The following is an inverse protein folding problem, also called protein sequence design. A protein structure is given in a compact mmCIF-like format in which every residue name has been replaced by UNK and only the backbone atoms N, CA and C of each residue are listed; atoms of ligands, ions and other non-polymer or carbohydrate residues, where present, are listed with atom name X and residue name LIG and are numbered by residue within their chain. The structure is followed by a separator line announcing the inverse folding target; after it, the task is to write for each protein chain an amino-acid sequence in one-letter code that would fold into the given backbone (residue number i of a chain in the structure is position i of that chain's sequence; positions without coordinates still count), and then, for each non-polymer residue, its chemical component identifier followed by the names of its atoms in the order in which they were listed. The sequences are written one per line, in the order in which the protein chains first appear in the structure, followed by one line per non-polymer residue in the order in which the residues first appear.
data_IF_300208569058
#
_entry.id   IF_300208569058
#
_cell.length_a   1.000
_cell.length_b   1.000
_cell.length_c   1.000
_cell.angle_alpha   90.00
_cell.angle_beta   90.00
_cell.angle_gamma   90.00
#
_symmetry.space_group_name_H-M   'P 1'
#
loop_
_entity.id
_entity.type
_entity.pdbx_description
1 polymer ?
#
# COMPACT_ATOMS: atom_id res chain seq x y z
N UNK A 1 -29.84 -3.89 -46.07
CA UNK A 1 -27.88 -3.94 -46.40
C UNK A 1 -27.17 -3.99 -44.69
N UNK A 2 -27.35 -5.27 -44.39
CA UNK A 2 -26.61 -5.53 -43.07
C UNK A 2 -24.79 -4.83 -42.70
N UNK A 3 -24.65 -4.22 -41.80
CA UNK A 3 -23.63 -4.23 -41.50
C UNK A 3 -22.83 -5.37 -40.94
N UNK A 4 -21.67 -5.64 -41.24
CA UNK A 4 -21.18 -6.73 -40.65
C UNK A 4 -20.41 -6.47 -39.41
N UNK A 5 -21.42 -7.55 -38.63
CA UNK A 5 -20.67 -8.06 -37.16
C UNK A 5 -19.26 -8.25 -37.18
N UNK A 6 -18.13 -7.79 -37.35
CA UNK A 6 -17.34 -7.34 -36.93
C UNK A 6 -17.20 -7.99 -35.06
N UNK A 7 -17.23 -8.21 -35.01
CA UNK A 7 -16.87 -9.28 -34.12
C UNK A 7 -15.31 -9.21 -33.48
N UNK A 8 -14.56 -8.05 -33.07
CA UNK A 8 -13.50 -7.97 -32.23
C UNK A 8 -13.15 -8.57 -31.56
N UNK A 9 -12.46 -9.58 -31.66
CA UNK A 9 -11.42 -10.20 -30.79
C UNK A 9 -11.42 -9.57 -29.36
N UNK A 10 -11.76 -10.51 -28.31
CA UNK A 10 -11.47 -10.45 -27.09
C UNK A 10 -10.55 -9.61 -26.36
N UNK A 11 -9.15 -9.97 -27.47
CA UNK A 11 -8.00 -9.47 -27.09
C UNK A 11 -7.82 -7.52 -27.73
N UNK A 12 -8.66 -7.81 -28.57
CA UNK A 12 -8.32 -6.26 -29.28
C UNK A 12 -9.04 -5.36 -28.67
N UNK A 13 -10.39 -5.61 -27.66
CA UNK A 13 -10.78 -4.93 -26.70
C UNK A 13 -10.04 -4.69 -25.42
N UNK A 14 -9.68 -5.89 -25.18
CA UNK A 14 -8.64 -5.89 -23.89
C UNK A 14 -7.22 -4.94 -24.14
N UNK A 15 -6.88 -5.13 -25.40
CA UNK A 15 -5.52 -4.11 -25.87
C UNK A 15 -6.17 -2.73 -25.67
N UNK A 16 -6.74 -2.17 -26.58
CA UNK A 16 -7.56 -1.24 -26.53
C UNK A 16 -8.27 -0.68 -24.91
N UNK A 17 -8.40 -0.94 -23.87
CA UNK A 17 -9.03 -0.67 -22.99
C UNK A 17 -7.32 -0.30 -22.01
N UNK A 18 -6.99 -1.36 -22.54
CA UNK A 18 -5.41 -1.25 -21.74
C UNK A 18 -4.87 0.24 -22.16
N UNK A 19 -4.75 0.63 -23.04
CA UNK A 19 -4.06 1.45 -23.68
C UNK A 19 -4.54 3.00 -23.42
N UNK A 20 -5.93 2.70 -23.28
CA UNK A 20 -6.91 4.08 -22.66
C UNK A 20 -6.56 3.86 -21.01
N UNK A 21 -6.69 3.36 -20.35
CA UNK A 21 -5.93 3.43 -19.02
C UNK A 21 -4.73 3.91 -19.12
N UNK A 22 -3.57 3.32 -19.97
CA UNK A 22 -2.27 3.90 -19.62
C UNK A 22 -2.27 5.53 -20.05
N UNK A 23 -2.97 5.96 -21.25
CA UNK A 23 -3.00 7.64 -21.57
C UNK A 23 -4.00 8.31 -20.16
N UNK A 24 -4.52 7.80 -20.34
CA UNK A 24 -5.18 8.27 -18.24
C UNK A 24 -4.51 8.19 -17.18
N UNK A 25 -3.91 7.30 -16.88
CA UNK A 25 -2.59 6.94 -16.28
C UNK A 25 -1.41 8.36 -16.20
N UNK A 26 -0.84 8.05 -17.24
CA UNK A 26 0.32 9.20 -17.91
C UNK A 26 -0.35 10.98 -17.61
N UNK A 27 -1.55 10.83 -18.31
CA UNK A 27 -1.95 12.10 -18.28
C UNK A 27 -2.20 12.49 -16.54
N UNK A 28 -2.67 11.77 -15.45
CA UNK A 28 -3.00 11.79 -14.32
C UNK A 28 -1.41 12.16 -13.77
N UNK A 29 -0.11 11.34 -14.06
CA UNK A 29 1.18 11.62 -13.48
C UNK A 29 1.40 12.98 -13.97
N UNK A 30 1.83 13.25 -15.29
CA UNK A 30 1.66 14.38 -15.87
C UNK A 30 1.39 15.63 -14.68
N UNK A 31 -0.20 15.42 -14.31
CA UNK A 31 -0.27 16.74 -14.14
C UNK A 31 -0.36 16.82 -12.29
N UNK A 32 -0.04 15.56 -11.76
CA UNK A 32 0.83 15.99 -10.25
C UNK A 32 2.45 15.62 -10.27
N UNK A 33 2.66 16.02 -11.33
CA UNK A 33 4.39 16.33 -11.26
C UNK A 33 4.80 15.21 -10.66
N UNK A 34 4.10 13.43 -11.45
CA UNK A 34 4.77 12.49 -10.87
C UNK A 34 5.67 11.66 -11.66
N UNK A 35 6.80 11.26 -11.71
CA UNK A 35 7.71 10.48 -12.31
C UNK A 35 7.25 9.16 -12.40
N UNK A 36 7.13 8.59 -13.59
CA UNK A 36 7.06 6.99 -14.25
C UNK A 36 8.37 6.11 -13.65
N UNK A 37 8.33 5.45 -12.44
CA UNK A 37 9.52 5.11 -12.15
C UNK A 37 10.13 3.99 -13.40
N UNK A 38 9.48 2.89 -13.69
CA UNK A 38 9.67 2.18 -14.93
C UNK A 38 9.70 2.13 -16.17
N UNK A 39 9.26 3.47 -16.84
CA UNK A 39 9.68 3.84 -17.78
C UNK A 39 11.25 5.17 -18.01
N UNK A 40 11.92 5.06 -16.65
CA UNK A 40 12.86 5.95 -16.40
C UNK A 40 14.14 5.30 -16.95
N UNK A 41 14.51 3.59 -17.12
CA UNK A 41 15.54 2.91 -17.01
C UNK A 41 15.41 2.27 -18.15
N UNK A 42 16.47 1.88 -18.67
CA UNK A 42 16.58 0.71 -19.55
C UNK A 42 17.00 -0.76 -19.15
N UNK A 43 16.00 -1.35 -19.08
CA UNK A 43 15.91 -3.00 -18.98
C UNK A 43 15.58 -3.62 -20.17
N UNK A 44 15.95 -4.70 -19.91
CA UNK A 44 16.11 -6.05 -21.26
C UNK A 44 14.28 -6.54 -20.86
N UNK A 45 13.04 -6.25 -21.78
CA UNK A 45 11.67 -6.48 -21.79
C UNK A 45 11.31 -7.56 -20.89
N UNK A 46 11.88 -8.61 -20.31
CA UNK A 46 11.65 -9.73 -19.42
C UNK A 46 11.17 -8.92 -18.10
N UNK A 47 11.72 -7.34 -17.77
CA UNK A 47 12.50 -6.60 -16.42
C UNK A 47 11.21 -5.74 -16.39
N UNK A 48 10.76 -5.45 -17.67
CA UNK A 48 9.48 -4.63 -18.26
C UNK A 48 8.23 -5.13 -17.48
N UNK A 49 8.04 -6.35 -18.01
CA UNK A 49 6.91 -6.63 -18.13
C UNK A 49 6.32 -7.21 -16.41
N UNK A 50 4.93 -7.03 -16.62
CA UNK A 50 4.20 -6.96 -14.65
C UNK A 50 3.20 -7.92 -15.42
N UNK A 51 2.38 -8.39 -16.25
CA UNK A 51 1.59 -9.24 -16.06
C UNK A 51 1.41 -10.12 -17.05
N UNK A 52 1.46 -11.66 -16.89
CA UNK A 52 1.10 -12.54 -17.98
C UNK A 52 -0.41 -12.91 -18.30
N UNK A 53 -1.17 -13.00 -19.34
CA UNK A 53 -2.03 -13.77 -19.23
C UNK A 53 -1.68 -15.81 -19.48
N UNK A 54 -3.44 -16.03 -18.96
CA UNK A 54 -3.55 -17.19 -18.40
C UNK A 54 -3.01 -17.87 -20.32
N UNK A 55 -2.90 -17.89 -21.21
CA UNK A 55 -3.01 -18.59 -22.16
C UNK A 55 -0.92 -18.50 -22.16
N UNK A 56 -0.11 -17.39 -21.38
CA UNK A 56 0.99 -17.35 -21.30
C UNK A 56 1.73 -17.23 -22.53
N UNK A 57 1.01 -16.18 -23.79
CA UNK A 57 1.59 -15.68 -25.10
C UNK A 57 1.56 -13.79 -24.67
N UNK A 58 0.19 -13.62 -24.27
CA UNK A 58 0.26 -12.28 -23.81
C UNK A 58 0.60 -11.93 -22.43
N UNK A 59 1.79 -10.86 -22.88
CA UNK A 59 2.35 -9.71 -21.62
C UNK A 59 1.99 -8.49 -21.76
N UNK A 60 1.88 -7.94 -20.71
CA UNK A 60 1.81 -6.32 -20.28
C UNK A 60 2.44 -6.07 -19.27
N UNK A 61 2.64 -3.98 -19.62
CA UNK A 61 3.15 -3.94 -18.46
C UNK A 61 1.78 -2.86 -18.03
N UNK A 62 1.08 -3.23 -16.76
CA UNK A 62 0.21 -2.58 -16.21
C UNK A 62 0.00 -2.32 -14.88
N UNK A 63 1.28 -2.68 -14.27
CA UNK A 63 1.62 -2.36 -12.95
C UNK A 63 2.90 -1.10 -12.72
N UNK A 64 2.72 0.39 -12.42
CA UNK A 64 3.27 1.30 -12.45
C UNK A 64 3.51 1.77 -11.21
N UNK A 65 4.50 2.00 -10.72
CA UNK A 65 5.24 2.67 -9.48
C UNK A 65 6.04 4.24 -9.52
N UNK A 66 5.00 4.99 -9.18
CA UNK A 66 4.89 6.61 -9.05
C UNK A 66 5.31 6.91 -8.25
N UNK A 67 6.60 8.24 -8.18
CA UNK A 67 6.99 8.65 -7.28
C UNK A 67 7.04 10.23 -7.35
N UNK A 68 6.84 11.16 -6.44
CA UNK A 68 7.15 12.73 -6.78
C UNK A 68 8.19 12.81 -7.50
N UNK A 69 8.24 13.99 -8.46
CA UNK A 69 9.20 14.00 -9.18
C UNK A 69 10.60 14.92 -8.84
N UNK A 70 9.87 15.78 -7.83
CA UNK A 70 11.06 15.77 -6.53
C UNK A 70 12.65 14.93 -5.98
N UNK A 71 11.87 13.78 -5.76
CA UNK A 71 12.66 12.78 -5.88
C UNK A 71 13.07 11.68 -6.68
N UNK A 72 12.85 12.24 -8.47
CA UNK A 72 13.03 11.17 -9.08
C UNK A 72 14.21 10.98 -8.88
N UNK A 73 15.33 11.93 -8.52
CA UNK A 73 17.01 11.55 -8.23
C UNK A 73 17.30 10.59 -7.43
N UNK A 74 16.33 10.12 -6.34
CA UNK A 74 16.52 9.13 -5.49
C UNK A 74 16.18 8.09 -5.80
N UNK A 75 15.54 7.62 -6.92
CA UNK A 75 15.17 6.15 -7.56
C UNK A 75 16.70 6.08 -8.59
N UNK A 76 16.77 4.87 -8.58
CA UNK A 76 18.15 4.23 -8.54
C UNK A 76 17.86 3.25 -9.99
N UNK A 77 16.75 2.48 -9.57
CA UNK A 77 16.27 1.19 -10.48
C UNK A 77 15.19 1.26 -10.43
N UNK A 78 14.50 -0.02 -11.28
CA UNK A 78 13.26 0.01 -11.34
C UNK A 78 12.61 -1.04 -12.46
N UNK A 79 12.18 -2.26 -12.20
CA UNK A 79 12.08 -3.46 -12.28
C UNK A 79 10.74 -4.51 -12.42
N UNK A 80 10.66 -5.48 -12.63
CA UNK A 80 9.94 -6.59 -12.85
C UNK A 80 10.56 -7.61 -12.06
N UNK A 81 10.23 -8.41 -10.89
CA UNK A 81 10.89 -9.82 -10.62
C UNK A 81 10.55 -11.13 -11.53
N UNK A 82 11.11 -10.72 -12.22
CA UNK A 82 11.08 -12.36 -13.00
C UNK A 82 11.61 -13.90 -12.30
N UNK A 83 10.38 -14.61 -12.08
CA UNK A 83 10.89 -15.95 -11.84
C UNK A 83 10.76 -15.91 -9.90
N UNK A 84 10.62 -14.99 -9.38
CA UNK A 84 9.55 -14.48 -7.99
C UNK A 84 8.05 -15.18 -7.72
N UNK A 85 7.45 -15.47 -9.26
CA UNK A 85 6.11 -15.32 -9.40
C UNK A 85 5.71 -16.46 -8.10
N UNK A 86 4.67 -16.57 -7.28
CA UNK A 86 4.47 -17.03 -6.57
C UNK A 86 3.87 -18.55 -6.98
N UNK A 87 4.28 -19.40 -7.14
CA UNK A 87 4.36 -20.70 -7.61
C UNK A 87 3.30 -21.43 -6.85
N UNK A 88 1.49 -20.97 -7.71
CA UNK A 88 0.92 -22.19 -7.40
C UNK A 88 0.51 -22.27 -8.57
N UNK A 89 -1.08 -23.38 -9.01
CA UNK A 89 -1.53 -23.83 -9.71
C UNK A 89 -2.36 -22.67 -10.23
N UNK A 90 -2.66 -21.67 -9.79
CA UNK A 90 -3.83 -20.59 -10.38
C UNK A 90 -2.91 -19.17 -9.92
N UNK A 91 -1.71 -19.12 -10.27
CA UNK A 91 -0.94 -18.07 -9.75
C UNK A 91 -1.48 -16.68 -10.37
N UNK A 92 -1.87 -16.01 -9.90
CA UNK A 92 -2.53 -14.49 -10.40
C UNK A 92 -0.98 -13.99 -11.25
N UNK A 93 -1.56 -13.76 -12.59
CA UNK A 93 -0.71 -13.11 -14.00
C UNK A 93 0.14 -12.20 -13.75
N UNK A 94 -0.12 -11.61 -12.84
CA UNK A 94 0.53 -10.41 -11.99
C UNK A 94 2.28 -10.69 -11.48
N UNK A 95 2.95 -9.96 -12.07
CA UNK A 95 4.33 -9.98 -11.93
C UNK A 95 4.77 -9.12 -10.68
N UNK A 96 5.72 -8.72 -9.71
CA UNK A 96 6.21 -7.86 -8.27
C UNK A 96 6.78 -7.09 -9.12
N UNK A 97 6.52 -5.91 -9.21
CA UNK A 97 7.09 -4.86 -9.52
C UNK A 97 7.99 -4.28 -8.17
N UNK A 98 9.04 -3.50 -8.55
CA UNK A 98 9.92 -2.99 -7.19
C UNK A 98 10.60 -1.88 -7.77
N UNK A 99 10.91 -1.06 -7.48
CA UNK A 99 11.74 0.39 -7.39
C UNK A 99 12.80 0.44 -6.53
N UNK A 100 14.24 0.81 -6.50
CA UNK A 100 15.34 1.09 -5.81
C UNK A 100 15.35 2.56 -5.53
N UNK A 101 15.08 2.94 -4.12
CA UNK A 101 15.10 4.04 -4.01
C UNK A 101 16.57 4.50 -3.21
N UNK A 102 17.30 5.69 -3.00
CA UNK A 102 18.29 5.99 -2.07
C UNK A 102 17.92 7.00 -1.31
N UNK A 103 17.33 6.68 -0.49
CA UNK A 103 16.90 8.24 0.46
C UNK A 103 18.02 9.18 1.40
N UNK A 104 17.86 10.03 1.12
CA UNK A 104 19.14 10.72 2.14
C UNK A 104 18.36 11.77 3.00
N UNK A 105 18.32 10.94 4.45
CA UNK A 105 17.38 11.14 5.61
C UNK A 105 18.30 12.53 6.53
N UNK A 106 17.82 13.61 6.69
CA UNK A 106 18.64 14.21 7.66
C UNK A 106 18.32 13.47 9.00
N UNK A 107 19.64 13.24 10.05
CA UNK A 107 19.56 12.91 11.41
C UNK A 107 18.09 13.34 12.40
N UNK A 108 17.03 12.48 12.55
CA UNK A 108 15.61 12.89 13.91
C UNK A 108 16.69 13.18 14.72
N UNK A 109 15.79 14.25 15.34
CA UNK A 109 16.12 14.72 16.49
C UNK A 109 16.24 13.38 17.88
N UNK A 110 16.89 12.92 18.46
CA UNK A 110 16.68 11.76 19.66
C UNK A 110 15.71 12.21 20.27
N UNK A 111 14.11 11.57 19.76
CA UNK A 111 13.50 12.32 21.07
C UNK A 111 13.90 11.17 22.37
N UNK A 112 13.97 11.96 23.25
CA UNK A 112 14.71 11.05 24.65
C UNK A 112 13.69 10.22 24.86
N UNK A 113 14.07 9.15 25.08
CA UNK A 113 13.27 7.75 25.62
C UNK A 113 12.58 7.81 26.75
N UNK A 114 10.97 7.80 26.28
CA UNK A 114 10.32 8.89 27.04
C UNK A 114 10.45 8.32 28.61
N UNK A 115 10.44 9.37 29.33
CA UNK A 115 11.17 9.33 30.49
C UNK A 115 10.86 8.17 31.29
N UNK A 116 11.70 7.03 31.76
CA UNK A 116 11.81 6.13 32.24
C UNK A 116 10.54 6.02 33.67
N UNK A 117 9.77 5.67 33.43
CA UNK A 117 8.97 5.96 34.71
C UNK A 117 9.28 5.42 35.89
N UNK A 118 9.57 6.04 37.21
CA UNK A 118 10.43 5.95 38.32
C UNK A 118 9.56 5.20 39.13
N UNK A 119 9.89 3.68 39.07
CA UNK A 119 8.70 2.44 39.79
C UNK A 119 9.03 2.46 41.16
N UNK A 120 9.95 3.42 41.46
CA UNK A 120 10.38 3.33 42.90
C UNK A 120 9.07 4.05 43.63
N UNK A 121 8.76 5.45 42.93
CA UNK A 121 7.46 5.85 43.32
C UNK A 121 6.25 5.21 43.37
N UNK A 122 6.12 4.47 42.21
CA UNK A 122 4.73 3.66 41.78
C UNK A 122 4.74 2.67 43.18
N UNK A 123 5.69 2.27 43.87
CA UNK A 123 6.22 0.91 44.66
C UNK A 123 5.49 1.74 46.38
N UNK A 124 5.27 3.01 46.48
CA UNK A 124 4.72 3.87 47.92
C UNK A 124 3.41 3.70 47.64
N UNK A 125 2.77 2.77 49.04
CA UNK A 125 1.73 2.97 48.93
C UNK A 125 0.66 3.51 48.58
N UNK A 126 0.81 4.81 49.13
CA UNK A 126 0.18 5.66 48.73
C UNK A 126 -0.31 6.48 46.87
N UNK A 127 1.09 6.29 46.16
CA UNK A 127 1.52 6.66 45.15
C UNK A 127 0.27 4.94 43.89
N UNK A 128 0.26 3.89 45.05
CA UNK A 128 -0.10 2.93 44.22
C UNK A 128 -1.56 2.98 44.11
N UNK A 129 -2.17 3.30 45.19
CA UNK A 129 -3.45 3.51 45.64
C UNK A 129 -3.76 4.55 44.75
N UNK A 130 -3.76 5.41 44.43
CA UNK A 130 -3.78 6.69 43.88
C UNK A 130 -4.33 5.92 42.41
N UNK A 131 -2.79 5.58 41.38
CA UNK A 131 -2.95 5.10 40.79
C UNK A 131 -3.99 3.85 40.16
N UNK A 132 -4.13 2.71 41.07
CA UNK A 132 -4.90 1.53 41.21
C UNK A 132 -6.44 2.20 41.24
N UNK A 133 -7.02 3.49 41.75
CA UNK A 133 -7.96 3.71 41.85
C UNK A 133 -8.41 4.86 40.64
N UNK A 134 -7.35 4.82 39.70
CA UNK A 134 -7.73 6.01 38.59
C UNK A 134 -7.83 4.69 37.66
N UNK A 135 -6.92 3.60 37.46
CA UNK A 135 -6.92 2.82 36.32
C UNK A 135 -8.61 2.16 36.35
N UNK A 136 -9.00 2.00 37.66
CA UNK A 136 -10.36 1.39 37.71
C UNK A 136 -11.37 2.37 37.49
N UNK A 137 -11.44 4.03 37.88
CA UNK A 137 -12.53 4.43 37.42
C UNK A 137 -12.26 4.29 35.59
N UNK A 138 -11.35 4.06 34.88
CA UNK A 138 -10.88 4.58 33.89
C UNK A 138 -11.87 3.10 33.36
N UNK A 139 -11.62 1.60 33.57
CA UNK A 139 -11.84 0.70 33.31
C UNK A 139 -13.15 0.22 33.78
N UNK A 140 -13.79 0.70 34.95
CA UNK A 140 -15.18 0.27 34.99
C UNK A 140 -16.03 1.46 35.36
N UNK A 141 -16.44 2.43 34.29
CA UNK A 141 -17.32 3.55 34.46
C UNK A 141 -18.52 2.44 35.01
N UNK A 142 -18.69 3.15 36.30
CA UNK A 142 -19.49 2.31 37.26
C UNK A 142 -21.09 1.84 36.36
N UNK A 143 -21.27 1.11 36.68
CA UNK A 143 -23.01 0.25 36.17
C UNK A 143 -24.44 0.96 37.43
N UNK A 144 -24.04 2.39 37.20
CA UNK A 144 -25.05 3.11 38.05
C UNK A 144 -26.54 3.34 36.87
N UNK A 145 -26.89 2.36 35.85
CA UNK A 145 -28.42 2.10 35.92
C UNK A 145 -29.06 1.33 35.20
N UNK A 146 -28.87 0.19 36.58
CA UNK A 146 -29.80 -1.03 36.52
C UNK A 146 -30.11 -1.14 37.72
N UNK A 147 -30.84 -0.53 39.11
CA UNK A 147 -31.43 -0.59 40.11
C UNK A 147 -32.86 -0.04 40.19
N UNK A 148 -33.22 0.90 39.09
CA UNK A 148 -35.20 1.97 39.54
C UNK A 148 -35.94 0.51 39.12
N UNK A 149 -35.92 0.01 38.05
CA UNK A 149 -36.99 -0.38 37.25
C UNK A 149 -36.97 -1.64 37.44
N UNK A 150 -37.99 -2.46 38.46
CA UNK A 150 -38.11 -3.77 39.23
C UNK A 150 -39.24 -3.22 40.23
N UNK A 151 -40.01 -2.94 39.95
CA UNK A 151 -40.64 -2.30 41.63
C UNK A 151 -42.03 -1.73 41.31
N UNK A 152 -42.61 -2.39 40.12
CA UNK A 152 -44.07 -2.44 39.65
C UNK A 152 -44.61 -3.32 39.43
N UNK A 153 -45.12 -4.50 39.89
CA UNK A 153 -46.47 -5.15 39.61
C UNK A 153 -46.45 -6.30 40.42
#
# INVERSE_FOLDING_TARGET
MAWPDVVTPPTVILLALLGLVIDVMLNFADQNRLFVTNTGFQHHNKHLLTWYSNDGHTTSQIDYILVSSRFRSWVHDSRSMCGAETGNAYGSGHVLVHARLKVHLASAPKISSARRLDVAKIRQPGTAEALHREIRSFLLPEQTEKAVISGHH
#
